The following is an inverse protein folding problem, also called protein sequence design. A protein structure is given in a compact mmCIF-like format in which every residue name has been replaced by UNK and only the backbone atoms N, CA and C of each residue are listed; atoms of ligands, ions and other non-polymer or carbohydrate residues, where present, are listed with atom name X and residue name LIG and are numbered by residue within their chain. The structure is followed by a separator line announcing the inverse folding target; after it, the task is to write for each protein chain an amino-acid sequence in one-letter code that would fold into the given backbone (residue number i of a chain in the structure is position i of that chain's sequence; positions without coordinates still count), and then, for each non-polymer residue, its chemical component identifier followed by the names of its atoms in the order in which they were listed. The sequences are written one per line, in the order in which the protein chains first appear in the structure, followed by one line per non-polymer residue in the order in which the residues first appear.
data_IF_322517247319
#
_entry.id   IF_322517247319
#
_cell.length_a   1.000
_cell.length_b   1.000
_cell.length_c   1.000
_cell.angle_alpha   90.00
_cell.angle_beta   90.00
_cell.angle_gamma   90.00
#
_symmetry.space_group_name_H-M   'P 1'
#
loop_
_entity.id
_entity.type
_entity.pdbx_description
1 polymer ?
#
# COMPACT_ATOMS: atom_id res chain seq x y z
N UNK A 1 0.10 41.93 -12.53
CA UNK A 1 -0.64 40.72 -12.86
C UNK A 1 -2.01 40.96 -12.32
N UNK A 2 -2.47 40.28 -13.48
CA UNK A 2 -4.32 40.10 -13.34
C UNK A 2 -5.02 39.76 -12.26
N UNK A 3 -5.27 39.84 -11.19
CA UNK A 3 -6.30 38.86 -10.88
C UNK A 3 -6.85 37.65 -10.88
N UNK A 4 -7.35 37.82 -12.01
CA UNK A 4 -7.48 36.38 -13.06
C UNK A 4 -6.56 35.52 -13.06
N UNK A 5 -5.43 36.29 -13.25
CA UNK A 5 -4.22 35.29 -13.77
C UNK A 5 -3.74 34.92 -12.59
N UNK A 6 -3.66 35.24 -11.66
CA UNK A 6 -2.96 34.73 -10.38
C UNK A 6 -3.96 33.70 -9.67
N UNK A 7 -5.31 33.83 -9.43
CA UNK A 7 -6.10 32.66 -8.97
C UNK A 7 -6.04 31.86 -10.07
N UNK A 8 -5.93 31.77 -11.26
CA UNK A 8 -5.54 30.77 -12.54
C UNK A 8 -4.07 29.79 -11.99
N UNK A 9 -3.18 30.08 -11.70
CA UNK A 9 -2.04 30.05 -11.35
C UNK A 9 -1.97 28.90 -9.93
N UNK A 10 -2.41 30.00 -8.72
CA UNK A 10 -2.83 29.44 -7.60
C UNK A 10 -3.75 28.14 -7.88
N UNK A 11 -4.93 28.13 -8.73
CA UNK A 11 -5.38 26.95 -8.71
C UNK A 11 -4.80 25.84 -9.15
N UNK A 12 -4.21 26.39 -10.21
CA UNK A 12 -3.48 25.22 -10.64
C UNK A 12 -1.90 24.35 -10.04
N UNK A 13 -1.42 25.13 -9.16
CA UNK A 13 -0.84 24.83 -8.11
C UNK A 13 -1.36 23.62 -7.34
N UNK A 14 -2.26 23.90 -6.80
CA UNK A 14 -3.13 23.42 -5.74
C UNK A 14 -3.53 21.83 -6.20
N UNK A 15 -4.14 21.91 -7.45
CA UNK A 15 -4.69 20.82 -7.83
C UNK A 15 -3.15 19.97 -8.15
N UNK A 16 -2.32 20.07 -8.93
CA UNK A 16 -0.99 19.55 -9.17
C UNK A 16 -0.76 19.20 -7.61
N UNK A 17 -0.40 20.09 -6.41
CA UNK A 17 -0.04 19.59 -5.09
C UNK A 17 -1.05 18.40 -4.73
N UNK A 18 -2.05 18.21 -4.75
CA UNK A 18 -3.22 17.81 -4.23
C UNK A 18 -3.20 15.60 -5.43
N UNK A 19 -2.74 16.26 -6.76
CA UNK A 19 -2.42 15.03 -7.77
C UNK A 19 -1.78 14.39 -6.97
N UNK A 20 -0.35 15.14 -6.70
CA UNK A 20 1.03 14.58 -6.13
C UNK A 20 0.95 14.08 -4.50
N UNK A 21 -0.24 14.55 -3.95
CA UNK A 21 -0.05 13.67 -2.87
C UNK A 21 -0.72 12.51 -3.04
N UNK A 22 -1.98 12.41 -3.63
CA UNK A 22 -2.71 10.93 -4.00
C UNK A 22 -1.88 10.09 -4.81
N UNK A 23 -1.27 10.37 -5.90
CA UNK A 23 -0.40 9.24 -6.51
C UNK A 23 0.20 8.92 -5.10
N UNK A 24 1.23 9.67 -4.09
CA UNK A 24 1.92 9.01 -3.31
C UNK A 24 1.07 8.27 -2.34
N UNK A 25 0.01 8.10 -1.84
CA UNK A 25 -0.49 7.42 -1.01
C UNK A 25 -1.21 6.75 -1.37
N UNK A 26 -1.23 6.38 -3.17
CA UNK A 26 -1.52 5.48 -3.78
C UNK A 26 -0.38 4.32 -3.93
N UNK A 27 0.65 4.89 -4.06
CA UNK A 27 2.02 4.37 -4.26
C UNK A 27 2.46 3.73 -2.69
N UNK A 28 1.76 3.76 -2.04
CA UNK A 28 2.02 3.42 -0.37
C UNK A 28 2.54 4.74 0.42
N UNK A 29 3.08 5.27 -0.24
CA UNK A 29 4.55 6.29 0.53
C UNK A 29 4.16 6.53 1.60
N UNK A 30 2.76 6.70 2.34
CA UNK A 30 2.24 6.93 3.68
C UNK A 30 1.82 6.02 3.99
N UNK A 31 1.44 4.59 3.58
CA UNK A 31 1.08 3.81 4.41
C UNK A 31 1.90 2.30 3.96
N UNK A 32 2.84 2.25 4.09
CA UNK A 32 3.93 1.03 4.06
C UNK A 32 3.44 0.60 4.80
N UNK A 33 2.55 -0.88 3.91
CA UNK A 33 2.24 -2.05 4.28
C UNK A 33 3.50 -2.85 4.31
N UNK A 34 3.61 -4.26 5.49
CA UNK A 34 4.71 -5.29 5.40
C UNK A 34 4.70 -6.38 4.36
N UNK A 35 3.47 -5.88 3.39
CA UNK A 35 2.56 -7.20 2.70
C UNK A 35 2.02 -6.33 1.59
N UNK A 36 2.28 -7.51 0.52
CA UNK A 36 1.65 -7.02 -0.92
C UNK A 36 0.21 -7.67 -0.86
N UNK A 37 -0.79 -7.78 -1.31
CA UNK A 37 -2.06 -8.09 -1.78
C UNK A 37 -1.52 -8.73 -3.18
N UNK A 38 -1.98 -10.33 -3.49
CA UNK A 38 -1.58 -10.92 -4.62
C UNK A 38 -2.70 -11.39 -5.03
N UNK A 39 -3.23 -11.14 -6.10
CA UNK A 39 -4.84 -11.59 -7.15
C UNK A 39 -4.28 -12.95 -7.14
N UNK A 40 -4.98 -14.03 -6.81
CA UNK A 40 -4.77 -15.60 -6.90
C UNK A 40 -6.28 -16.39 -7.19
N UNK A 41 -6.59 -16.33 -8.74
CA UNK A 41 -8.06 -16.83 -9.05
C UNK A 41 -8.87 -15.87 -8.89
N UNK A 42 -10.12 -15.75 -7.89
CA UNK A 42 -10.90 -15.03 -7.35
C UNK A 42 -11.02 -14.41 -6.15
N UNK A 43 -9.79 -14.42 -5.56
CA UNK A 43 -9.42 -14.02 -4.04
C UNK A 43 -7.94 -13.60 -4.35
N UNK A 44 -7.71 -12.48 -3.22
CA UNK A 44 -6.26 -12.07 -2.88
C UNK A 44 -5.49 -12.74 -1.86
N UNK A 45 -4.50 -12.85 -1.81
CA UNK A 45 -3.57 -13.57 -0.86
C UNK A 45 -2.64 -12.39 -0.13
N UNK A 46 -2.07 -12.44 1.03
CA UNK A 46 -1.12 -11.26 1.70
C UNK A 46 -0.12 -12.00 1.83
N UNK A 47 0.97 -11.29 0.96
CA UNK A 47 2.65 -11.84 1.09
C UNK A 47 3.63 -11.11 1.72
N UNK A 48 4.18 -11.34 2.68
CA UNK A 48 5.05 -10.54 3.12
C UNK A 48 6.24 -10.33 2.14
N UNK A 49 7.22 -9.21 1.97
CA UNK A 49 7.71 -8.81 1.51
C UNK A 49 9.29 -10.02 1.34
N UNK A 50 9.19 -10.32 1.98
CA UNK A 50 10.43 -11.08 2.29
C UNK A 50 10.15 -13.03 2.47
N UNK A 51 8.71 -12.73 1.62
CA UNK A 51 7.93 -14.22 1.40
C UNK A 51 9.09 -15.60 1.77
N UNK A 52 9.05 -16.90 1.83
CA UNK A 52 9.66 -17.87 1.20
C UNK A 52 9.11 -17.94 -0.04
N UNK A 53 10.83 -17.77 -1.00
CA UNK A 53 10.18 -18.16 -2.55
C UNK A 53 9.76 -20.16 -2.58
N UNK A 54 9.71 -20.82 -1.72
CA UNK A 54 9.55 -22.24 -1.75
C UNK A 54 8.12 -22.49 -1.60
N UNK A 55 7.14 -21.08 -0.79
CA UNK A 55 5.97 -21.37 0.01
C UNK A 55 4.97 -20.94 -1.06
N UNK A 56 4.02 -21.66 -1.88
CA UNK A 56 3.26 -21.35 -3.00
C UNK A 56 2.17 -19.97 -2.23
N UNK A 57 1.88 -19.33 -3.04
CA UNK A 57 1.02 -17.88 -3.06
C UNK A 57 -0.42 -18.62 -2.16
N UNK A 58 -0.93 -19.70 -2.46
CA UNK A 58 -2.15 -20.06 -1.67
C UNK A 58 -1.61 -20.51 -0.46
N UNK A 59 -0.70 -20.57 0.56
CA UNK A 59 -0.45 -20.44 1.56
C UNK A 59 -0.28 -19.78 2.59
N UNK A 60 -0.75 -18.82 2.07
CA UNK A 60 -0.38 -17.12 2.68
C UNK A 60 -2.51 -16.62 3.04
N UNK A 61 -2.59 -15.64 4.06
CA UNK A 61 -3.83 -15.24 4.59
C UNK A 61 -4.33 -14.82 3.01
N UNK A 62 -5.93 -15.08 3.37
CA UNK A 62 -6.42 -13.93 2.40
C UNK A 62 -7.20 -12.82 3.33
N UNK A 63 -6.72 -12.80 4.53
CA UNK A 63 -7.59 -11.79 6.10
C UNK A 63 -5.88 -11.00 5.99
N UNK A 64 -5.79 -9.77 5.95
CA UNK A 64 -5.03 -8.64 6.29
C UNK A 64 -4.82 -8.96 7.98
N UNK A 65 -3.65 -8.95 8.53
CA UNK A 65 -2.66 -8.71 9.98
C UNK A 65 -3.47 -7.77 10.46
N UNK A 66 -4.13 -7.69 11.88
CA UNK A 66 -4.54 -6.84 12.50
C UNK A 66 -3.01 -5.92 12.74
N UNK A 67 -3.44 -5.10 13.78
CA UNK A 67 -2.23 -4.13 14.42
C UNK A 67 -1.53 -4.70 14.93
N UNK A 68 -0.39 -4.80 14.81
CA UNK A 68 0.70 -5.09 16.11
C UNK A 68 0.84 -6.63 15.57
N UNK A 69 -0.10 -7.09 14.49
CA UNK A 69 0.64 -8.09 13.73
C UNK A 69 1.45 -8.60 12.48
N UNK A 70 2.33 -9.16 12.05
CA UNK A 70 2.87 -9.04 10.75
C UNK A 70 2.46 -11.10 10.08
N UNK A 71 2.71 -10.92 8.77
CA UNK A 71 2.80 -11.96 8.09
C UNK A 71 3.95 -12.69 8.08
N UNK A 72 4.51 -14.01 8.04
CA UNK A 72 5.52 -14.57 8.36
C UNK A 72 6.34 -14.91 7.20
N UNK A 73 7.25 -15.43 6.75
CA UNK A 73 7.94 -16.05 5.46
C UNK A 73 7.19 -16.51 4.82
N UNK A 74 6.89 -17.75 5.43
CA UNK A 74 5.31 -18.89 5.42
C UNK A 74 4.39 -18.59 5.38
N UNK A 75 3.75 -17.48 5.85
CA UNK A 75 2.17 -17.33 5.41
C UNK A 75 1.51 -17.07 7.05
N UNK A 76 2.45 -17.35 8.30
CA UNK A 76 1.57 -17.29 9.64
C UNK A 76 1.56 -15.80 9.88
N UNK A 77 0.06 -15.13 10.60
CA UNK A 77 0.25 -14.30 11.13
C UNK A 77 0.52 -14.06 12.58
N UNK A 78 1.82 -13.76 12.82
CA UNK A 78 2.98 -13.67 14.42
C UNK A 78 2.64 -12.46 14.81
N UNK A 79 3.02 -11.90 16.01
CA UNK A 79 3.15 -10.64 16.65
C UNK A 79 4.19 -9.74 15.66
N UNK A 80 4.12 -8.53 15.45
CA UNK A 80 5.15 -7.43 15.15
C UNK A 80 5.96 -7.23 15.98
N UNK A 81 7.09 -7.93 16.29
CA UNK A 81 8.14 -7.70 17.01
C UNK A 81 8.91 -8.94 17.46
N UNK A 82 8.21 -10.07 17.31
CA UNK A 82 9.67 -11.20 17.03
C UNK A 82 10.56 -11.53 16.11
#
# INVERSE_FOLDING_TARGET
MNSKNIFKYVFITVVIILAGLALADALGYFNQKSYTAVSHGSHSHYVPHDRDPDVPINKFPQTEPAKGQKISPTGQIVPAGQ
#
